data_IF_678118195302
#
_entry.id   IF_678118195302
#
_cell.length_a   1.000
_cell.length_b   1.000
_cell.length_c   1.000
_cell.angle_alpha   90.00
_cell.angle_beta   90.00
_cell.angle_gamma   90.00
#
_symmetry.space_group_name_H-M   'P 1'
#
loop_
_entity.id
_entity.type
_entity.pdbx_description
1 polymer ?
#
# COMPACT_ATOMS: atom_id res chain seq x y z
N UNK A 1 -9.81 -16.23 -9.84
CA UNK A 1 -9.53 -15.13 -9.52
C UNK A 1 -8.77 -15.25 -7.84
N UNK A 2 -8.17 -16.19 -7.68
CA UNK A 2 -7.00 -16.48 -6.80
C UNK A 2 -5.62 -16.70 -7.05
N UNK A 3 -5.69 -16.89 -8.32
CA UNK A 3 -4.01 -16.97 -8.74
C UNK A 3 -3.55 -15.23 -8.70
N UNK A 4 -4.09 -14.70 -9.64
CA UNK A 4 -4.34 -13.14 -10.04
C UNK A 4 -3.89 -12.07 -8.72
N UNK A 5 -4.41 -12.41 -7.51
CA UNK A 5 -3.98 -11.96 -6.34
C UNK A 5 -2.68 -12.74 -5.90
N UNK A 6 -2.69 -13.46 -5.80
CA UNK A 6 -1.16 -14.18 -5.37
C UNK A 6 0.01 -13.67 -6.12
N UNK A 7 -0.16 -14.03 -7.36
CA UNK A 7 0.60 -12.99 -8.43
C UNK A 7 0.81 -11.88 -8.09
N UNK A 8 -0.35 -10.75 -8.06
CA UNK A 8 0.22 -9.15 -7.99
C UNK A 8 0.76 -8.96 -6.29
N UNK A 9 0.90 -10.21 -5.56
CA UNK A 9 1.28 -9.88 -3.83
C UNK A 9 2.97 -10.20 -4.18
N UNK A 10 2.99 -11.49 -5.11
CA UNK A 10 4.42 -11.96 -5.64
C UNK A 10 5.17 -11.21 -6.24
N UNK A 11 4.90 -10.23 -7.45
CA UNK A 11 5.02 -9.24 -8.31
C UNK A 11 5.80 -7.95 -6.98
N UNK A 12 4.87 -7.45 -6.83
CA UNK A 12 4.79 -6.37 -5.71
C UNK A 12 5.91 -6.96 -4.87
N UNK A 13 6.02 -8.03 -3.91
CA UNK A 13 6.77 -8.36 -2.85
C UNK A 13 8.09 -8.17 -3.86
N UNK A 14 8.38 -9.08 -4.68
CA UNK A 14 9.57 -9.65 -5.23
C UNK A 14 10.54 -7.93 -5.62
N UNK A 15 9.71 -6.67 -6.16
CA UNK A 15 10.36 -5.67 -6.50
C UNK A 15 10.29 -4.70 -5.45
N UNK A 16 10.15 -4.59 -4.17
CA UNK A 16 9.78 -4.01 -3.32
C UNK A 16 11.37 -4.32 -2.30
N UNK A 17 11.49 -6.11 -2.47
CA UNK A 17 12.51 -6.13 -1.67
C UNK A 17 13.85 -6.04 -2.87
N UNK A 18 14.18 -5.83 -3.76
CA UNK A 18 14.97 -5.51 -5.14
C UNK A 18 15.38 -4.20 -4.42
N UNK A 19 14.18 -3.35 -4.63
CA UNK A 19 14.31 -1.72 -4.50
C UNK A 19 15.00 -1.07 -2.78
N UNK A 20 14.74 -2.23 -1.86
CA UNK A 20 15.48 -2.17 -0.51
C UNK A 20 16.40 -2.33 -0.18
N UNK A 21 16.50 -3.71 -0.67
CA UNK A 21 18.26 -4.08 -1.17
C UNK A 21 19.45 -2.93 -2.07
N UNK A 22 18.56 -2.90 -2.74
CA UNK A 22 19.30 -1.39 -3.63
C UNK A 22 19.58 -0.30 -2.90
N UNK A 23 18.92 -0.26 -1.31
CA UNK A 23 18.92 1.09 -0.92
C UNK A 23 18.43 2.29 -1.52
N UNK A 24 17.36 2.07 -2.33
CA UNK A 24 16.44 3.22 -2.85
C UNK A 24 15.03 3.52 -2.11
N UNK A 25 14.27 2.62 -1.74
CA UNK A 25 13.73 2.36 -0.65
C UNK A 25 13.89 1.91 0.51
N UNK A 26 13.75 2.53 1.74
CA UNK A 26 13.96 2.51 3.26
C UNK A 26 11.92 2.21 3.64
N UNK A 27 12.01 1.23 4.26
CA UNK A 27 10.79 0.33 4.58
C UNK A 27 10.56 0.94 6.41
N UNK A 28 9.39 1.93 6.89
CA UNK A 28 9.12 2.02 8.16
C UNK A 28 7.71 2.25 8.57
N UNK A 29 7.78 1.74 9.39
CA UNK A 29 6.04 1.88 10.52
C UNK A 29 5.97 3.23 10.69
N UNK A 30 4.79 3.26 9.96
CA UNK A 30 4.02 4.74 10.31
C UNK A 30 2.80 4.24 11.06
N UNK A 31 2.03 4.81 12.34
CA UNK A 31 0.90 4.78 12.60
C UNK A 31 -0.15 5.48 12.16
N UNK A 32 -1.82 4.43 12.08
CA UNK A 32 -2.47 4.87 11.35
C UNK A 32 -2.91 6.27 11.21
N UNK A 33 -3.00 6.75 12.59
CA UNK A 33 -3.15 8.06 12.62
C UNK A 33 -2.08 8.93 12.22
N UNK A 34 -1.15 9.26 11.82
CA UNK A 34 0.30 9.69 11.14
C UNK A 34 0.11 9.58 10.06
N UNK A 35 0.03 8.52 9.36
CA UNK A 35 0.17 8.33 7.82
C UNK A 35 -0.89 9.36 6.99
N UNK A 36 -0.03 10.38 6.67
CA UNK A 36 -1.24 11.72 5.80
C UNK A 36 -1.40 10.88 4.25
N UNK A 37 -0.79 9.51 3.74
CA UNK A 37 -1.10 9.10 2.58
C UNK A 37 -2.57 8.47 2.57
N UNK A 38 -3.34 8.49 4.25
CA UNK A 38 -4.39 7.74 3.97
C UNK A 38 -5.78 8.86 3.28
N UNK A 39 -5.43 10.47 3.50
CA UNK A 39 -6.08 10.90 3.31
C UNK A 39 -6.30 10.81 1.27
N UNK A 40 -5.23 10.25 1.12
CA UNK A 40 -5.49 9.89 -0.93
C UNK A 40 -5.50 8.56 -0.92
N UNK A 41 -6.10 7.99 0.19
CA UNK A 41 -6.11 6.17 -0.44
C UNK A 41 -7.44 5.76 0.58
N UNK A 42 -7.98 6.38 1.29
CA UNK A 42 -9.41 6.18 1.71
C UNK A 42 -10.47 7.12 0.74
N UNK A 43 -11.26 6.04 0.34
CA UNK A 43 -12.56 6.39 -0.03
C UNK A 43 -13.08 7.38 0.67
N UNK A 44 -13.71 8.65 -0.13
CA UNK A 44 -14.36 9.33 0.54
C UNK A 44 -15.68 8.97 0.98
N UNK A 45 -15.99 9.05 1.98
CA UNK A 45 -17.48 8.69 2.56
C UNK A 45 -18.32 9.27 1.85
N UNK A 46 -19.45 8.06 1.49
CA UNK A 46 -20.49 8.36 0.32
C UNK A 46 -21.66 9.32 1.33
N UNK A 47 -21.76 10.41 0.47
CA UNK A 47 -22.89 11.54 0.58
C UNK A 47 -24.03 10.72 1.17
N UNK A 48 -24.37 10.96 2.89
CA UNK A 48 -25.53 11.02 3.14
C UNK A 48 -26.55 11.60 3.26
N UNK A 49 -27.00 11.58 2.07
CA UNK A 49 -28.55 12.01 1.63
C UNK A 49 -29.35 11.87 2.66
N UNK A 50 -29.71 12.85 3.73
CA UNK A 50 -31.14 12.28 4.65
C UNK A 50 -31.87 12.92 3.68
#
# INVERSE_FOLDING_TARGET
MLHSHVKHVDIKYHFLRERVASKEIEVRYINTRDNVADLFTKALPLPRFS
#
